data_IF_457519725917
#
_entry.id   IF_457519725917
#
_cell.length_a   1.000
_cell.length_b   1.000
_cell.length_c   1.000
_cell.angle_alpha   90.00
_cell.angle_beta   90.00
_cell.angle_gamma   90.00
#
_symmetry.space_group_name_H-M   'P 1'
#
loop_
_entity.id
_entity.type
_entity.pdbx_description
1 polymer ?
#
# COMPACT_ATOMS: atom_id res chain seq x y z
N UNK A 1 50.20 13.12 1.34
CA UNK A 1 49.04 12.38 0.53
C UNK A 1 48.02 11.23 1.59
N UNK A 2 48.47 10.76 2.28
CA UNK A 2 47.62 10.08 3.11
C UNK A 2 46.52 10.53 3.84
N UNK A 3 46.77 11.78 4.82
CA UNK A 3 45.55 12.56 4.79
C UNK A 3 44.38 13.08 3.62
N UNK A 4 44.55 13.27 2.69
CA UNK A 4 44.08 14.01 1.52
C UNK A 4 42.98 12.69 1.66
N UNK A 5 43.66 11.24 1.12
CA UNK A 5 42.85 10.22 0.41
C UNK A 5 41.89 9.50 1.56
N UNK A 6 41.90 9.50 3.16
CA UNK A 6 41.86 9.27 4.23
C UNK A 6 40.23 10.51 4.04
N UNK A 7 40.44 11.42 4.36
CA UNK A 7 39.40 12.48 4.43
C UNK A 7 38.39 12.20 3.00
N UNK A 8 38.73 12.27 1.81
CA UNK A 8 38.05 12.13 0.24
C UNK A 8 37.18 10.41 0.92
N UNK A 9 38.00 9.43 1.45
CA UNK A 9 37.14 8.34 1.39
C UNK A 9 36.23 8.60 2.66
N UNK A 10 36.20 9.30 3.55
CA UNK A 10 35.26 9.49 4.72
C UNK A 10 34.15 10.06 3.95
N UNK A 11 34.44 11.38 3.37
CA UNK A 11 33.48 12.03 2.44
C UNK A 11 32.43 11.36 1.66
N UNK A 12 33.19 10.55 0.94
CA UNK A 12 32.62 9.71 -0.33
C UNK A 12 31.36 8.48 1.08
N UNK A 13 32.34 8.23 2.02
CA UNK A 13 31.10 6.69 3.03
C UNK A 13 30.02 8.09 3.66
N UNK A 14 30.11 9.18 3.81
CA UNK A 14 29.18 9.88 4.23
C UNK A 14 28.07 10.37 3.33
N UNK A 15 28.33 10.40 2.14
CA UNK A 15 27.55 10.99 1.15
C UNK A 15 26.77 9.70 0.79
N UNK A 16 27.55 8.51 0.82
CA UNK A 16 26.67 7.35 0.27
C UNK A 16 25.59 6.87 1.14
N UNK A 17 25.99 7.14 2.46
CA UNK A 17 25.20 6.79 3.86
C UNK A 17 24.31 7.35 3.71
N UNK A 18 24.17 8.88 3.47
CA UNK A 18 22.82 9.91 3.13
C UNK A 18 21.99 9.93 2.35
N UNK A 19 22.48 8.82 0.98
CA UNK A 19 21.46 8.60 0.34
C UNK A 19 20.62 7.23 0.21
N UNK A 20 21.81 6.41 1.09
CA UNK A 20 20.79 5.33 1.32
C UNK A 20 19.82 5.44 2.20
N UNK A 21 20.23 6.84 3.46
CA UNK A 21 19.18 6.61 4.34
C UNK A 21 17.72 7.33 3.89
N UNK A 22 18.19 7.96 2.25
CA UNK A 22 16.68 8.56 1.63
C UNK A 22 15.65 7.53 1.31
N UNK A 23 16.08 6.41 0.83
CA UNK A 23 15.47 5.32 0.10
C UNK A 23 15.06 4.56 1.47
N UNK A 24 13.80 5.03 2.27
CA UNK A 24 12.93 4.37 2.80
C UNK A 24 13.39 2.83 3.60
N UNK A 25 13.87 3.46 5.11
CA UNK A 25 13.73 2.66 6.20
C UNK A 25 12.36 2.53 6.94
N UNK A 26 11.26 1.69 6.31
CA UNK A 26 10.14 1.67 6.81
C UNK A 26 9.96 0.40 7.87
N UNK A 27 10.74 1.08 8.52
CA UNK A 27 10.85 -0.64 9.94
C UNK A 27 10.28 0.17 10.68
N UNK A 28 8.74 0.03 11.27
CA UNK A 28 7.74 0.35 11.97
C UNK A 28 7.53 -0.76 12.36
N UNK A 29 7.53 -1.46 13.41
CA UNK A 29 7.34 -2.73 13.83
C UNK A 29 5.70 -2.83 14.56
N UNK A 30 4.82 -1.86 13.44
CA UNK A 30 3.05 -2.09 13.71
C UNK A 30 2.92 -1.03 12.79
N UNK A 31 3.35 -0.77 11.40
CA UNK A 31 3.13 -0.39 9.69
C UNK A 31 1.68 -0.87 9.65
N UNK A 32 0.42 -0.39 10.40
CA UNK A 32 -1.11 -0.61 9.97
C UNK A 32 -1.23 -0.26 8.72
N UNK A 33 -1.18 -1.26 7.58
CA UNK A 33 -1.45 -0.81 6.63
C UNK A 33 -2.55 0.88 6.30
N UNK A 34 -2.85 0.70 4.74
CA UNK A 34 -4.05 1.87 4.66
C UNK A 34 -5.32 1.85 5.23
N UNK A 35 -5.59 0.46 5.78
CA UNK A 35 -7.05 0.27 6.68
C UNK A 35 -6.88 -0.34 7.94
N UNK A 36 -5.87 0.32 8.44
CA UNK A 36 -5.28 -0.19 9.70
C UNK A 36 -5.17 -1.27 10.29
N UNK A 37 -5.99 -1.94 11.05
CA UNK A 37 -5.73 -2.82 11.86
C UNK A 37 -6.64 -4.32 10.81
N UNK A 38 -6.70 -3.65 10.13
CA UNK A 38 -8.19 -4.16 8.96
C UNK A 38 -7.08 -4.91 8.10
N UNK A 39 -6.90 -6.21 7.36
CA UNK A 39 -6.39 -6.94 6.56
C UNK A 39 -6.87 -6.45 4.94
N UNK A 40 -6.14 -5.73 4.54
CA UNK A 40 -6.63 -5.25 2.66
C UNK A 40 -7.42 -6.29 2.17
N UNK A 41 -6.68 -7.65 2.37
CA UNK A 41 -7.03 -8.99 1.38
C UNK A 41 -7.87 -9.38 1.80
N UNK A 42 -8.59 -10.08 3.10
CA UNK A 42 -9.83 -9.90 3.73
C UNK A 42 -10.71 -9.11 2.98
N UNK A 43 -10.25 -7.58 3.54
CA UNK A 43 -11.79 -6.49 2.63
C UNK A 43 -12.35 -6.22 1.13
N UNK A 44 -11.28 -7.15 0.80
CA UNK A 44 -11.01 -6.93 -0.92
C UNK A 44 -11.41 -8.15 -1.32
N UNK A 45 -11.53 -9.66 -0.54
CA UNK A 45 -12.34 -10.74 -0.52
C UNK A 45 -13.45 -11.12 -0.42
N UNK A 46 -14.25 -9.80 0.47
CA UNK A 46 -15.54 -9.49 0.80
C UNK A 46 -16.22 -8.80 -0.48
N UNK A 47 -15.13 -8.23 -1.27
CA UNK A 47 -16.16 -7.18 -2.63
C UNK A 47 -16.27 -8.36 -3.86
N UNK A 48 -15.63 -9.34 -3.54
CA UNK A 48 -16.23 -10.53 -4.33
C UNK A 48 -17.90 -10.49 -4.88
N UNK A 49 -18.63 -10.75 -4.38
CA UNK A 49 -20.07 -10.36 -5.44
C UNK A 49 -20.32 -9.16 -5.82
N UNK A 50 -19.16 -8.02 -6.03
CA UNK A 50 -19.29 -6.63 -6.66
C UNK A 50 -18.17 -7.21 -7.79
N UNK A 51 -17.59 -8.62 -7.85
CA UNK A 51 -16.60 -8.27 -8.99
C UNK A 51 -16.91 -8.35 -10.54
N UNK A 52 -18.04 -8.74 -10.47
CA UNK A 52 -18.75 -8.61 -12.21
C UNK A 52 -19.37 -7.59 -12.45
N UNK A 53 -19.31 -6.33 -11.46
CA UNK A 53 -20.51 -4.82 -11.51
C UNK A 53 -18.61 -4.06 -11.67
N UNK A 54 -17.55 -4.58 -11.05
CA UNK A 54 -16.54 -4.03 -11.45
C UNK A 54 -15.66 -4.24 -13.28
N UNK A 55 -16.00 -5.57 -13.29
CA UNK A 55 -15.11 -5.69 -14.93
C UNK A 55 -16.45 -5.59 -15.73
N UNK A 56 -16.81 -5.24 -15.81
CA UNK A 56 -18.63 -4.80 -16.76
C UNK A 56 -18.73 -3.53 -16.35
N UNK A 57 -18.87 -2.12 -17.17
CA UNK A 57 -19.40 -1.10 -16.99
C UNK A 57 -20.87 -0.59 -16.84
N UNK A 58 -21.31 -1.77 -17.79
CA UNK A 58 -23.17 -1.95 -17.84
C UNK A 58 -23.83 -2.80 -16.58
N UNK A 59 -22.78 -3.72 -15.87
CA UNK A 59 -23.34 -4.54 -15.48
C UNK A 59 -24.52 -4.50 -14.02
N UNK A 60 -25.44 -5.24 -13.60
CA UNK A 60 -26.44 -4.75 -12.85
C UNK A 60 -25.41 -5.18 -11.77
N UNK A 61 -25.95 -4.38 -10.61
CA UNK A 61 -25.09 -4.28 -8.92
C UNK A 61 -26.01 -5.43 -8.32
N UNK A 62 -25.69 -6.49 -7.91
CA UNK A 62 -26.40 -7.36 -6.57
C UNK A 62 -26.63 -6.56 -5.80
N UNK A 63 -27.73 -6.42 -5.03
CA UNK A 63 -28.42 -5.98 -3.71
C UNK A 63 -27.24 -6.24 -2.75
N UNK A 64 -26.78 -7.65 -2.22
CA UNK A 64 -26.05 -7.80 -1.61
C UNK A 64 -24.28 -7.41 -2.09
N UNK A 65 -23.96 -6.43 -2.94
CA UNK A 65 -22.45 -5.99 -3.06
C UNK A 65 -22.77 -4.67 -3.12
N UNK A 66 -24.23 -3.90 -2.52
CA UNK A 66 -24.47 -2.28 -2.60
C UNK A 66 -24.46 -2.75 -1.09
N UNK A 67 -25.15 -3.90 -0.14
CA UNK A 67 -24.92 -3.90 1.17
C UNK A 67 -23.91 -3.66 1.68
N UNK A 68 -22.71 -4.48 0.92
CA UNK A 68 -21.17 -4.68 1.50
C UNK A 68 -20.52 -3.45 1.18
N UNK A 69 -20.98 -2.74 0.45
CA UNK A 69 -19.94 -1.15 -0.22
C UNK A 69 -20.72 -0.66 1.34
N UNK A 70 -21.58 -0.17 1.81
CA UNK A 70 -22.41 0.10 2.88
C UNK A 70 -21.71 0.18 3.87
N UNK A 71 -21.67 -1.19 3.94
CA UNK A 71 -20.96 -1.61 5.62
C UNK A 71 -19.07 -1.06 5.57
N UNK A 72 -18.82 -0.51 4.02
CA UNK A 72 -17.47 -0.53 4.34
C UNK A 72 -16.89 0.69 4.87
N UNK A 73 -15.99 0.79 5.35
CA UNK A 73 -15.24 2.29 6.41
C UNK A 73 -14.60 3.27 5.32
N UNK A 74 -15.50 4.45 5.37
CA UNK A 74 -15.68 5.56 4.11
C UNK A 74 -13.97 6.35 4.21
N UNK A 75 -13.17 5.07 4.72
CA UNK A 75 -11.56 5.63 5.16
C UNK A 75 -11.01 5.65 3.05
N UNK A 76 -11.26 6.69 2.53
CA UNK A 76 -10.63 6.74 0.81
C UNK A 76 -9.30 6.10 0.85
N UNK A 77 -8.21 6.16 1.78
CA UNK A 77 -6.98 5.58 1.73
C UNK A 77 -7.35 3.94 1.87
N UNK A 78 -7.79 3.33 2.71
CA UNK A 78 -8.11 1.74 2.94
C UNK A 78 -9.24 1.45 1.82
N UNK A 79 -9.75 2.17 0.84
CA UNK A 79 -10.66 1.78 -0.42
C UNK A 79 -9.55 2.05 -1.86
N UNK A 80 -9.07 2.72 -1.64
CA UNK A 80 -7.78 2.72 -3.02
C UNK A 80 -6.68 1.67 -2.54
N UNK A 81 -6.47 1.21 -1.71
CA UNK A 81 -5.68 0.16 -1.37
C UNK A 81 -6.32 -1.03 -1.32
N UNK A 82 -7.60 -1.47 -1.59
CA UNK A 82 -8.76 -2.52 -1.49
C UNK A 82 -8.42 -2.54 -3.08
N UNK A 83 -8.97 -1.78 -3.90
CA UNK A 83 -9.32 -1.03 -5.08
C UNK A 83 -7.68 -1.28 -6.44
N UNK A 84 -6.35 -1.32 -5.08
CA UNK A 84 -5.47 -1.28 -5.81
C UNK A 84 -4.86 -3.20 -5.35
N UNK A 85 -5.48 -3.70 -4.58
CA UNK A 85 -4.87 -4.73 -4.44
C UNK A 85 -5.42 -6.10 -5.65
N UNK A 86 -5.01 -6.33 -6.81
CA UNK A 86 -5.03 -7.44 -7.66
C UNK A 86 -5.88 -8.50 -6.96
N UNK A 87 -7.36 -8.10 -7.31
CA UNK A 87 -8.54 -9.33 -6.98
C UNK A 87 -7.97 -10.30 -8.29
N UNK A 88 -7.42 -11.64 -7.20
CA UNK A 88 -6.85 -12.65 -7.88
C UNK A 88 -8.16 -13.33 -9.17
N UNK A 89 -7.70 -13.16 -10.21
CA UNK A 89 -8.25 -13.49 -11.38
C UNK A 89 -8.86 -15.43 -10.88
#
# INVERSE_FOLDING_TARGET
METQVKYMWVIVSTVTISIAGFHGVDVTHDYYGPCGKHDVKKEAQKLSPCTYATKHRRAPVSERCCTIIEKKPSNPHCLCAILQTRMPE
#
